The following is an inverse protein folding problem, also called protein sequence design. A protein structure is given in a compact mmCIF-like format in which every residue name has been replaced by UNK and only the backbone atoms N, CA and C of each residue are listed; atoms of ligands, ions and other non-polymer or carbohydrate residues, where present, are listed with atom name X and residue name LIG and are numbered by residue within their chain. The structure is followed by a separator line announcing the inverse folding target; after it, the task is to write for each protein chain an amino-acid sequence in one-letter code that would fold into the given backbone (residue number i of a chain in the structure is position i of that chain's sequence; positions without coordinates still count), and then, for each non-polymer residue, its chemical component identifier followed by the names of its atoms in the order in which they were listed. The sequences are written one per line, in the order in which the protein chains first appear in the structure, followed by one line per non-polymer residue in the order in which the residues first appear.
data_IF_870366762600
#
_entry.id   IF_870366762600
#
_cell.length_a   1.000
_cell.length_b   1.000
_cell.length_c   1.000
_cell.angle_alpha   90.00
_cell.angle_beta   90.00
_cell.angle_gamma   90.00
#
_symmetry.space_group_name_H-M   'P 1'
#
loop_
_entity.id
_entity.type
_entity.pdbx_description
1 polymer ?
#
# COMPACT_ATOMS: atom_id res chain seq x y z
N UNK A 1 19.88 40.70 7.55
CA UNK A 1 21.38 41.87 6.53
C UNK A 1 20.53 42.72 5.32
N UNK A 2 19.82 42.43 4.71
CA UNK A 2 19.46 42.90 3.12
C UNK A 2 18.54 44.10 3.62
N UNK A 3 17.50 44.11 4.63
CA UNK A 3 16.98 44.97 4.85
C UNK A 3 17.76 46.41 5.47
N UNK A 4 18.42 45.98 6.40
CA UNK A 4 19.99 46.74 6.98
C UNK A 4 20.86 47.24 5.69
N UNK A 5 20.88 46.85 4.69
CA UNK A 5 22.21 47.45 3.74
C UNK A 5 21.15 48.06 2.54
N UNK A 6 20.03 47.86 1.79
CA UNK A 6 19.27 48.28 1.41
C UNK A 6 17.37 48.66 1.38
N UNK A 7 17.04 48.47 2.63
CA UNK A 7 15.82 49.45 3.48
C UNK A 7 14.71 48.06 3.16
N UNK A 8 13.82 48.30 3.52
CA UNK A 8 12.51 47.40 3.56
C UNK A 8 11.96 47.14 2.10
N UNK A 9 11.62 48.44 1.33
CA UNK A 9 10.93 48.13 0.62
C UNK A 9 11.76 47.32 -0.41
N UNK A 10 13.29 47.39 -1.01
CA UNK A 10 13.79 46.61 -1.62
C UNK A 10 13.93 45.56 -1.20
N UNK A 11 14.45 44.95 0.11
CA UNK A 11 14.49 43.16 0.73
C UNK A 11 12.87 43.09 0.51
N UNK A 12 11.79 43.49 0.50
CA UNK A 12 11.00 42.91 0.11
C UNK A 12 10.48 42.40 -1.21
N UNK A 13 10.65 43.41 -2.54
CA UNK A 13 11.32 43.13 -4.04
C UNK A 13 12.27 42.07 -3.94
N UNK A 14 13.52 41.91 -3.57
CA UNK A 14 14.61 40.94 -3.01
C UNK A 14 13.71 39.23 -2.42
N UNK A 15 12.62 39.78 -1.35
CA UNK A 15 12.30 38.40 -1.06
C UNK A 15 11.68 37.30 -1.68
N UNK A 16 11.11 38.13 -2.88
CA UNK A 16 9.58 37.54 -4.29
C UNK A 16 10.60 36.93 -5.17
N UNK A 17 11.99 37.46 -5.20
CA UNK A 17 12.62 37.02 -5.95
C UNK A 17 13.04 35.46 -6.02
N UNK A 18 12.53 34.09 -6.92
CA UNK A 18 12.84 33.09 -6.71
C UNK A 18 14.46 32.52 -6.78
N UNK A 19 14.59 31.81 -5.78
CA UNK A 19 16.45 30.94 -5.89
C UNK A 19 16.22 30.37 -7.31
N UNK A 20 17.43 30.51 -7.93
CA UNK A 20 17.53 29.30 -8.70
C UNK A 20 17.87 28.00 -8.41
N UNK A 21 17.50 26.92 -9.59
CA UNK A 21 17.37 25.69 -9.28
C UNK A 21 18.36 25.19 -8.81
N UNK A 22 19.81 25.25 -9.12
CA UNK A 22 20.83 25.15 -8.28
C UNK A 22 21.07 25.25 -7.27
N UNK A 23 20.29 26.43 -6.45
CA UNK A 23 20.71 27.00 -5.16
C UNK A 23 19.69 26.13 -4.42
N UNK A 24 18.23 26.01 -4.86
CA UNK A 24 17.61 24.78 -4.04
C UNK A 24 17.75 23.99 -4.10
N UNK A 25 18.64 23.03 -5.40
CA UNK A 25 19.46 21.71 -4.87
C UNK A 25 20.19 21.81 -4.01
N UNK A 26 21.38 22.48 -3.79
CA UNK A 26 22.21 22.46 -2.58
C UNK A 26 21.95 22.86 -1.44
N UNK A 27 20.65 23.59 -1.14
CA UNK A 27 20.39 23.53 0.13
C UNK A 27 19.36 22.51 0.56
N UNK A 28 18.62 21.27 -0.39
CA UNK A 28 18.00 19.89 -0.22
C UNK A 28 19.27 19.17 0.19
N UNK A 29 19.91 19.40 -0.79
CA UNK A 29 21.29 18.22 0.11
C UNK A 29 22.08 18.65 1.20
N UNK A 30 21.86 20.06 1.44
CA UNK A 30 22.90 20.63 2.61
C UNK A 30 21.92 20.02 4.02
N UNK A 31 20.62 20.32 3.54
CA UNK A 31 19.57 19.92 4.45
C UNK A 31 19.64 18.54 4.74
N UNK A 32 19.25 17.58 3.68
CA UNK A 32 19.20 16.11 3.51
C UNK A 32 20.67 15.66 4.57
N UNK A 33 21.77 16.10 4.19
CA UNK A 33 23.37 15.46 4.96
C UNK A 33 22.95 15.87 6.40
N UNK A 34 22.37 16.97 6.36
CA UNK A 34 22.53 17.80 8.60
C UNK A 34 21.59 16.26 9.11
N UNK A 35 19.86 15.99 8.10
CA UNK A 35 18.97 15.23 8.61
C UNK A 35 19.28 13.46 9.20
N UNK A 36 20.41 13.59 7.84
CA UNK A 36 21.37 11.91 7.96
C UNK A 36 22.17 11.89 9.48
N UNK A 37 23.02 13.34 9.55
CA UNK A 37 24.40 13.35 10.28
C UNK A 37 23.21 13.06 11.34
N UNK A 38 22.14 14.02 11.84
CA UNK A 38 21.72 13.65 13.28
C UNK A 38 20.65 12.30 13.46
N UNK A 39 20.19 11.66 12.34
CA UNK A 39 19.90 10.55 12.32
C UNK A 39 20.39 9.39 12.72
N UNK A 40 21.76 9.48 12.30
CA UNK A 40 23.07 8.53 12.19
C UNK A 40 23.60 8.63 13.83
N UNK A 41 23.88 9.69 14.45
CA UNK A 41 24.29 10.15 15.77
C UNK A 41 23.20 9.77 16.93
N UNK A 42 21.93 9.57 16.55
CA UNK A 42 20.81 9.14 17.38
C UNK A 42 20.83 7.56 17.09
N UNK A 43 21.61 7.08 15.99
CA UNK A 43 21.43 5.44 16.00
C UNK A 43 22.58 5.00 17.07
N UNK A 44 23.67 5.69 17.27
CA UNK A 44 24.78 5.51 17.50
C UNK A 44 25.02 5.57 18.93
N UNK A 45 23.69 6.44 19.40
CA UNK A 45 23.87 6.65 20.67
C UNK A 45 22.76 5.39 21.36
N UNK A 46 21.69 5.04 20.52
CA UNK A 46 21.21 3.84 20.70
C UNK A 46 21.82 2.58 21.05
N UNK A 47 21.30 2.00 22.03
CA UNK A 47 21.87 0.49 22.60
C UNK A 47 21.24 -0.44 21.42
N UNK A 48 20.47 -0.64 20.72
CA UNK A 48 19.95 -1.35 19.52
C UNK A 48 18.95 -0.55 18.62
N UNK A 49 18.89 -0.98 17.12
CA UNK A 49 18.06 -0.33 16.40
C UNK A 49 17.53 -1.89 15.70
N UNK A 50 16.61 -1.77 14.67
CA UNK A 50 15.86 -2.21 13.77
C UNK A 50 15.72 -1.58 12.38
N UNK A 51 15.63 -2.41 11.60
CA UNK A 51 15.51 -2.17 10.20
C UNK A 51 14.30 -2.08 9.63
N UNK A 52 13.16 -1.07 9.04
CA UNK A 52 12.37 -2.00 7.81
C UNK A 52 12.74 -1.58 6.54
N UNK A 53 12.74 -2.23 5.58
CA UNK A 53 13.29 -2.25 4.21
C UNK A 53 11.51 -2.83 3.53
N UNK A 54 11.70 -1.99 1.87
CA UNK A 54 10.61 -2.06 1.34
C UNK A 54 10.95 -1.46 0.06
N UNK A 55 10.54 -1.75 -1.50
CA UNK A 55 10.74 -1.97 -2.85
C UNK A 55 9.48 -0.97 -2.90
N UNK A 56 9.97 0.57 -4.01
CA UNK A 56 9.02 1.19 -4.48
C UNK A 56 9.24 1.70 -5.93
N UNK A 57 8.50 1.03 -6.90
CA UNK A 57 8.72 1.33 -8.22
C UNK A 57 8.05 2.32 -8.74
N UNK A 58 8.65 3.35 -9.09
CA UNK A 58 7.82 4.90 -9.64
C UNK A 58 7.27 4.64 -11.22
N UNK A 59 7.16 6.04 -11.59
CA UNK A 59 6.52 5.90 -12.84
C UNK A 59 7.69 5.47 -13.87
N UNK A 60 8.63 5.83 -13.82
CA UNK A 60 9.56 5.56 -14.90
C UNK A 60 10.09 4.50 -14.86
N UNK A 61 9.80 3.07 -13.91
CA UNK A 61 9.77 2.04 -13.56
C UNK A 61 11.40 2.20 -12.72
N UNK A 62 11.94 2.92 -12.49
CA UNK A 62 12.89 2.73 -11.57
C UNK A 62 12.64 2.31 -9.97
N UNK A 63 13.37 1.11 -9.65
CA UNK A 63 13.16 0.69 -8.49
C UNK A 63 13.81 1.84 -7.12
N UNK A 64 13.26 1.91 -6.06
CA UNK A 64 13.68 2.82 -5.13
C UNK A 64 13.67 1.87 -3.83
N UNK A 65 14.87 1.33 -3.37
CA UNK A 65 14.86 0.30 -1.84
C UNK A 65 14.89 1.72 -1.11
N UNK A 66 14.02 1.68 -0.18
CA UNK A 66 13.41 2.64 1.38
C UNK A 66 13.83 1.95 2.52
N UNK A 67 14.76 2.43 3.35
CA UNK A 67 14.89 2.37 4.89
C UNK A 67 14.06 2.94 5.90
N UNK A 68 13.67 2.07 6.84
CA UNK A 68 13.30 2.94 7.59
C UNK A 68 14.28 2.41 9.00
N UNK A 69 14.03 2.87 10.02
CA UNK A 69 15.38 2.42 11.35
C UNK A 69 14.47 2.59 12.57
N UNK A 70 14.28 1.90 13.25
CA UNK A 70 13.63 2.16 14.49
C UNK A 70 14.39 2.29 16.17
N UNK A 71 15.13 2.96 16.56
CA UNK A 71 15.84 2.93 17.71
C UNK A 71 15.60 3.22 19.21
N UNK A 72 16.26 3.81 19.92
CA UNK A 72 15.80 3.58 21.24
C UNK A 72 16.26 5.32 21.45
N UNK A 73 15.61 6.39 22.23
CA UNK A 73 16.06 7.45 22.54
C UNK A 73 14.77 7.60 23.84
N UNK A 74 15.92 8.30 24.86
CA UNK A 74 15.43 8.97 26.06
C UNK A 74 14.17 7.54 26.31
N UNK A 75 14.42 6.11 26.30
CA UNK A 75 13.30 4.91 26.77
C UNK A 75 12.18 4.95 25.86
N UNK A 76 12.09 5.81 24.60
CA UNK A 76 11.06 5.91 23.78
C UNK A 76 11.73 5.19 22.11
N UNK A 77 10.71 4.27 21.46
CA UNK A 77 10.97 4.02 19.77
C UNK A 77 10.84 5.30 19.15
N UNK A 78 11.49 5.43 18.60
CA UNK A 78 11.58 6.46 17.53
C UNK A 78 12.28 5.72 16.29
N UNK A 79 11.35 6.28 15.29
CA UNK A 79 11.24 6.09 13.83
C UNK A 79 11.53 6.96 12.63
N UNK A 80 12.86 6.90 12.53
CA UNK A 80 13.20 8.01 11.08
C UNK A 80 13.55 7.11 10.01
N UNK A 81 13.63 7.52 8.49
CA UNK A 81 13.73 7.40 7.73
C UNK A 81 15.27 7.28 7.76
N UNK A 82 16.02 6.16 7.24
CA UNK A 82 17.43 5.80 7.39
C UNK A 82 18.05 6.14 5.83
N UNK A 83 17.17 5.73 4.67
CA UNK A 83 17.84 5.88 3.66
C UNK A 83 17.07 5.71 2.56
N UNK A 84 16.65 6.28 1.21
CA UNK A 84 16.47 6.03 -0.16
C UNK A 84 17.21 6.43 -1.05
N UNK A 85 17.24 4.87 -1.64
CA UNK A 85 18.37 4.79 -3.28
C UNK A 85 17.67 3.94 -4.12
N UNK A 86 18.20 4.17 -5.21
CA UNK A 86 17.90 3.31 -6.22
C UNK A 86 18.76 2.64 -6.49
N UNK A 87 18.09 1.18 -6.89
CA UNK A 87 18.44 0.14 -7.09
C UNK A 87 19.04 -0.18 -9.07
N UNK A 88 19.86 0.13 -9.30
CA UNK A 88 20.31 0.47 -10.55
C UNK A 88 20.37 -0.26 -11.43
N UNK A 89 20.54 -1.46 -11.02
CA UNK A 89 21.03 -2.71 -11.86
C UNK A 89 19.85 -3.89 -11.80
N UNK A 90 19.80 -4.78 -10.33
CA UNK A 90 18.76 -5.81 -10.22
C UNK A 90 17.87 -5.45 -8.76
N UNK A 91 17.22 -5.90 -8.26
CA UNK A 91 16.64 -6.01 -7.15
C UNK A 91 16.43 -7.05 -6.47
N UNK A 92 18.11 -8.30 -6.19
CA UNK A 92 18.55 -8.90 -6.09
C UNK A 92 18.61 -8.60 -4.48
N UNK A 93 18.70 -9.69 -3.10
CA UNK A 93 18.78 -9.46 -1.86
C UNK A 93 20.64 -9.19 -1.91
N UNK A 94 21.40 -9.37 -2.75
CA UNK A 94 22.55 -8.31 -2.62
C UNK A 94 22.27 -7.57 -3.28
N UNK A 95 21.86 -6.98 -3.89
CA UNK A 95 21.69 -5.70 -4.39
C UNK A 95 21.25 -4.65 -2.86
N UNK A 96 20.09 -4.83 -2.93
CA UNK A 96 19.55 -4.77 -1.63
C UNK A 96 20.62 -4.60 -0.43
N UNK A 97 21.02 -5.57 -0.02
CA UNK A 97 22.34 -5.98 1.27
C UNK A 97 23.39 -4.83 0.92
N UNK A 98 23.93 -4.68 -0.32
CA UNK A 98 24.94 -3.77 -1.45
C UNK A 98 25.09 -2.45 -0.02
N UNK A 99 23.55 -1.93 -0.69
CA UNK A 99 23.12 -0.68 -0.13
C UNK A 99 22.60 -0.12 1.31
N UNK A 100 22.57 -1.66 1.87
CA UNK A 100 22.45 -1.17 3.42
C UNK A 100 23.55 -1.16 4.16
N UNK A 101 24.93 -2.30 3.29
CA UNK A 101 25.77 -2.53 4.03
C UNK A 101 27.34 -0.87 3.57
N UNK A 102 27.34 -0.34 2.20
CA UNK A 102 27.55 0.63 2.23
C UNK A 102 27.08 1.92 2.88
N UNK A 103 25.65 1.86 3.29
CA UNK A 103 25.26 2.62 4.24
C UNK A 103 25.92 2.69 5.25
N UNK A 104 26.06 1.37 6.38
CA UNK A 104 26.89 1.65 7.36
C UNK A 104 28.03 1.62 7.46
N UNK A 105 29.26 1.29 6.57
CA UNK A 105 30.32 1.37 6.49
C UNK A 105 30.54 2.82 6.35
N UNK A 106 29.71 3.97 5.08
CA UNK A 106 30.08 5.19 5.50
C UNK A 106 29.79 6.30 6.32
N UNK A 107 28.64 5.51 7.69
CA UNK A 107 28.36 6.38 8.35
C UNK A 107 29.01 5.28 9.87
N UNK A 108 29.54 4.85 8.96
CA UNK A 108 30.50 3.67 10.92
C UNK A 108 29.61 3.46 11.88
N UNK A 109 27.97 3.06 11.05
CA UNK A 109 27.48 2.20 12.33
C UNK A 109 27.68 0.52 12.25
N UNK A 110 27.13 0.00 13.90
CA UNK A 110 27.60 -1.32 13.61
C UNK A 110 26.47 -1.88 13.59
N UNK A 111 26.57 -3.19 12.47
CA UNK A 111 25.67 -4.14 12.41
C UNK A 111 25.43 -5.41 13.69
N UNK A 112 26.10 -5.24 15.19
CA UNK A 112 25.93 -5.64 16.22
C UNK A 112 25.18 -5.43 17.12
N UNK A 113 24.76 -3.91 16.41
CA UNK A 113 23.20 -3.30 17.86
C UNK A 113 21.89 -3.15 16.83
N UNK A 114 22.44 -4.12 15.68
CA UNK A 114 21.01 -4.27 14.73
C UNK A 114 20.20 -6.07 15.46
N UNK A 115 19.10 -5.50 16.17
CA UNK A 115 18.51 -6.85 16.67
C UNK A 115 16.90 -7.13 16.00
N UNK A 116 16.45 -6.09 14.61
CA UNK A 116 15.78 -6.70 13.91
C UNK A 116 15.43 -5.93 12.74
N UNK A 117 15.09 -7.29 11.78
CA UNK A 117 14.69 -6.74 10.08
C UNK A 117 13.32 -6.77 9.78
N UNK A 118 12.39 -6.12 9.33
CA UNK A 118 11.07 -6.42 8.80
C UNK A 118 11.37 -6.30 6.95
N UNK A 119 11.02 -7.08 6.59
CA UNK A 119 11.02 -7.14 4.75
C UNK A 119 9.72 -7.67 4.59
N UNK A 120 9.43 -7.55 3.05
CA UNK A 120 8.27 -8.50 2.52
C UNK A 120 8.72 -9.80 1.88
N UNK A 121 8.23 -10.20 2.01
CA UNK A 121 8.90 -11.97 1.86
C UNK A 121 9.01 -12.26 0.07
N UNK A 122 9.37 -10.99 -0.35
CA UNK A 122 9.85 -11.02 -1.68
C UNK A 122 10.61 -12.35 -2.12
N UNK A 123 11.62 -13.29 -3.07
CA UNK A 123 12.49 -14.09 -2.96
C UNK A 123 14.01 -13.25 -2.77
N UNK A 124 13.59 -12.20 -3.44
CA UNK A 124 15.13 -11.35 -3.13
C UNK A 124 14.99 -11.10 -1.51
N UNK A 125 14.47 -10.61 -0.88
CA UNK A 125 14.92 -10.57 0.93
C UNK A 125 14.65 -12.30 1.59
N UNK A 126 14.09 -12.78 0.97
CA UNK A 126 14.01 -14.08 2.06
C UNK A 126 14.85 -15.54 1.02
N UNK A 127 15.58 -15.32 0.04
CA UNK A 127 16.50 -16.46 -0.45
C UNK A 127 17.32 -17.23 0.30
N UNK A 128 17.18 -18.64 0.39
CA UNK A 128 18.25 -19.04 1.39
C UNK A 128 19.75 -19.09 1.38
N UNK A 129 19.94 -18.55 -0.13
CA UNK A 129 22.01 -19.05 -0.60
C UNK A 129 22.29 -17.06 -1.07
N UNK A 130 20.88 -16.73 -0.91
CA UNK A 130 21.29 -14.76 -1.79
C UNK A 130 20.23 -14.32 -1.30
N UNK A 131 19.63 -14.05 -0.66
CA UNK A 131 18.64 -13.45 0.07
C UNK A 131 18.80 -12.56 1.19
N UNK A 132 18.70 -10.93 0.86
CA UNK A 132 18.73 -10.33 1.94
C UNK A 132 19.13 -10.71 3.75
N UNK A 133 18.19 -11.54 3.74
CA UNK A 133 18.12 -11.98 5.04
C UNK A 133 19.15 -13.14 5.35
N UNK A 134 20.03 -13.44 4.40
CA UNK A 134 20.68 -14.84 4.72
C UNK A 134 22.38 -13.53 4.57
N UNK A 135 22.04 -12.64 4.17
CA UNK A 135 23.33 -11.52 4.40
C UNK A 135 23.33 -11.28 5.26
N UNK A 136 22.16 -10.52 5.90
CA UNK A 136 22.40 -9.87 7.26
C UNK A 136 22.12 -10.74 8.41
N UNK A 137 21.89 -11.22 8.43
CA UNK A 137 22.36 -12.66 9.16
C UNK A 137 23.84 -13.08 8.89
N UNK A 138 24.67 -12.96 8.22
CA UNK A 138 26.24 -13.56 7.75
C UNK A 138 26.76 -12.38 9.14
N UNK A 139 26.40 -10.84 8.81
CA UNK A 139 26.94 -9.37 9.80
C UNK A 139 26.30 -9.21 11.02
N UNK A 140 25.29 -9.92 11.01
CA UNK A 140 24.09 -9.52 12.30
C UNK A 140 24.01 -10.63 12.74
N UNK A 141 23.99 -11.86 13.26
CA UNK A 141 23.54 -13.18 13.35
C UNK A 141 22.44 -13.16 14.55
N UNK A 142 21.99 -12.29 15.88
CA UNK A 142 21.36 -12.06 16.51
C UNK A 142 20.07 -11.50 15.96
N UNK A 143 20.06 -10.87 15.04
CA UNK A 143 19.06 -10.00 14.02
C UNK A 143 18.03 -10.98 13.92
N UNK A 144 16.74 -11.03 14.43
CA UNK A 144 14.96 -11.44 14.01
C UNK A 144 14.71 -10.72 13.02
N UNK A 145 14.37 -11.45 11.95
CA UNK A 145 14.02 -11.41 10.66
C UNK A 145 12.34 -11.51 10.66
N UNK A 146 11.54 -10.51 10.86
CA UNK A 146 10.39 -10.52 11.06
C UNK A 146 9.70 -9.89 9.77
N UNK A 147 8.73 -11.51 9.18
CA UNK A 147 7.88 -10.52 8.08
C UNK A 147 6.73 -9.41 8.24
N UNK A 148 6.45 -8.24 6.97
CA UNK A 148 6.01 -7.48 7.28
C UNK A 148 4.11 -7.98 7.59
N UNK A 149 3.47 -7.71 8.17
CA UNK A 149 2.60 -8.06 8.76
C UNK A 149 1.52 -7.44 7.99
N UNK A 150 1.18 -6.35 7.36
CA UNK A 150 0.71 -5.71 6.06
C UNK A 150 0.50 -6.93 4.98
N UNK A 151 1.99 -7.27 4.63
CA UNK A 151 1.98 -8.26 3.49
C UNK A 151 1.51 -9.45 3.77
N UNK A 152 1.70 -10.15 5.09
CA UNK A 152 0.98 -10.90 5.15
C UNK A 152 -0.28 -11.57 5.08
N UNK A 153 -1.23 -10.06 5.66
CA UNK A 153 -2.56 -9.89 5.57
C UNK A 153 -2.87 -9.89 4.33
N UNK A 154 -2.02 -8.89 3.51
CA UNK A 154 -2.70 -9.26 1.80
C UNK A 154 -2.16 -10.42 1.28
N UNK A 155 -1.62 -11.22 1.66
CA UNK A 155 -1.07 -12.98 1.07
C UNK A 155 -2.35 -13.53 1.62
N UNK A 156 -2.82 -13.57 2.49
CA UNK A 156 -3.83 -14.53 3.51
C UNK A 156 -5.43 -14.08 2.55
N UNK A 157 -5.31 -12.58 2.58
CA UNK A 157 -7.09 -12.27 1.72
C UNK A 157 -6.71 -12.56 0.52
N UNK A 158 -5.83 -12.86 -0.60
CA UNK A 158 -5.63 -13.70 -1.92
C UNK A 158 -6.84 -14.68 -2.24
N UNK A 159 -6.78 -15.13 -1.08
CA UNK A 159 -7.39 -17.25 -1.18
C UNK A 159 -9.00 -16.55 -1.64
N UNK A 160 -9.65 -16.56 -2.59
CA UNK A 160 -10.36 -16.72 -2.46
C UNK A 160 -11.56 -18.07 -3.16
N UNK A 161 -12.49 -18.75 -3.01
CA UNK A 161 -13.42 -19.47 -3.49
C UNK A 161 -13.70 -19.75 -5.05
N UNK A 162 -13.37 -20.95 -6.01
CA UNK A 162 -13.77 -20.85 -7.57
C UNK A 162 -14.34 -19.95 -7.85
N UNK A 163 -15.70 -19.59 -7.40
CA UNK A 163 -16.88 -18.67 -7.78
C UNK A 163 -16.58 -17.09 -7.88
N UNK A 164 -16.25 -17.20 -6.51
CA UNK A 164 -15.29 -15.42 -6.37
C UNK A 164 -14.81 -14.64 -6.73
N UNK A 165 -13.67 -16.04 -7.29
CA UNK A 165 -12.42 -15.58 -8.12
C UNK A 165 -12.97 -15.44 -9.67
N UNK A 166 -13.76 -16.25 -10.09
CA UNK A 166 -14.24 -15.84 -11.49
C UNK A 166 -15.10 -14.63 -12.05
N UNK A 167 -16.03 -14.43 -10.75
CA UNK A 167 -16.78 -13.03 -10.77
C UNK A 167 -15.68 -11.62 -10.20
N UNK A 168 -14.71 -11.58 -9.70
CA UNK A 168 -13.73 -10.52 -10.12
C UNK A 168 -12.85 -10.74 -11.27
N UNK A 169 -12.64 -11.87 -11.34
CA UNK A 169 -11.83 -12.18 -12.73
C UNK A 169 -12.94 -10.88 -14.13
N UNK A 170 -14.10 -11.47 -14.02
CA UNK A 170 -14.93 -10.84 -15.24
C UNK A 170 -15.03 -8.99 -15.01
N UNK A 171 -15.37 -8.88 -13.04
CA UNK A 171 -15.04 -7.26 -12.82
C UNK A 171 -13.62 -6.71 -13.36
N UNK A 172 -12.70 -7.09 -13.27
CA UNK A 172 -11.67 -6.72 -13.59
C UNK A 172 -11.28 -6.44 -15.65
N UNK A 173 -11.86 -6.95 -15.93
CA UNK A 173 -12.05 -7.29 -17.46
C UNK A 173 -12.91 -6.08 -17.96
N UNK A 174 -14.22 -6.29 -17.48
CA UNK A 174 -15.15 -4.65 -17.81
C UNK A 174 -14.16 -3.83 -17.32
N UNK A 175 -13.84 -3.55 -16.23
CA UNK A 175 -12.68 -2.35 -15.83
C UNK A 175 -12.01 -2.20 -16.93
N UNK A 176 -10.78 -3.26 -17.30
CA UNK A 176 -10.11 -2.83 -18.12
C UNK A 176 -10.10 -2.40 -19.42
N UNK A 177 -11.55 -2.94 -19.62
CA UNK A 177 -12.02 -3.06 -20.91
C UNK A 177 -11.89 -1.59 -21.16
N UNK A 178 -12.96 -0.80 -20.29
CA UNK A 178 -13.13 0.78 -20.30
C UNK A 178 -11.94 1.12 -19.74
N UNK A 179 -10.49 1.07 -19.01
CA UNK A 179 -10.13 1.32 -19.14
C UNK A 179 -8.59 2.05 -19.98
N UNK A 180 -8.11 1.09 -20.68
CA UNK A 180 -7.35 0.20 -21.52
C UNK A 180 -7.66 1.55 -22.97
N UNK A 181 -8.83 1.60 -22.98
CA UNK A 181 -9.74 2.97 -24.29
C UNK A 181 -9.14 4.34 -23.50
N UNK A 182 -8.48 5.11 -24.31
CA UNK A 182 -8.74 6.70 -23.61
C UNK A 182 -10.17 7.56 -24.59
N UNK A 183 -10.76 6.92 -25.05
CA UNK A 183 -11.78 7.30 -25.92
C UNK A 183 -13.08 6.24 -25.06
N UNK A 184 -13.04 5.07 -24.75
CA UNK A 184 -13.62 4.31 -23.87
C UNK A 184 -13.84 4.58 -22.70
N UNK A 185 -12.66 5.10 -22.02
CA UNK A 185 -12.68 6.39 -20.22
C UNK A 185 -13.57 7.32 -20.53
N UNK A 186 -13.29 8.52 -21.54
CA UNK A 186 -14.12 9.33 -21.89
C UNK A 186 -15.38 9.53 -22.34
N UNK A 187 -16.07 8.40 -22.94
CA UNK A 187 -17.42 7.85 -22.93
C UNK A 187 -17.89 7.30 -22.01
N UNK A 188 -17.50 6.71 -21.42
CA UNK A 188 -18.10 6.21 -20.24
C UNK A 188 -18.41 7.08 -19.12
N UNK A 189 -17.32 8.36 -19.23
CA UNK A 189 -17.53 9.47 -18.65
C UNK A 189 -19.00 10.38 -18.27
N UNK A 190 -19.23 10.38 -19.69
CA UNK A 190 -20.05 11.07 -20.12
C UNK A 190 -21.11 10.41 -19.77
N UNK A 191 -22.05 9.16 -20.15
CA UNK A 191 -22.57 8.24 -19.31
C UNK A 191 -23.05 8.41 -18.19
N UNK A 192 -21.99 8.18 -17.62
CA UNK A 192 -22.05 8.53 -15.74
C UNK A 192 -22.63 9.68 -15.35
N UNK A 193 -21.93 11.10 -15.75
CA UNK A 193 -22.68 12.69 -16.04
C UNK A 193 -24.26 12.38 -16.75
N UNK A 194 -24.41 11.63 -17.72
CA UNK A 194 -25.66 12.05 -18.34
C UNK A 194 -26.85 11.09 -17.40
N UNK A 195 -26.32 10.00 -16.54
CA UNK A 195 -27.42 9.21 -15.06
C UNK A 195 -27.29 10.12 -14.33
N UNK A 196 -26.72 10.99 -13.92
CA UNK A 196 -26.88 11.93 -12.98
C UNK A 196 -26.15 10.54 -11.51
N UNK A 197 -24.64 9.90 -12.27
CA UNK A 197 -24.32 8.90 -11.65
C UNK A 197 -23.07 9.98 -10.27
N UNK A 198 -23.01 9.32 -9.14
CA UNK A 198 -22.30 10.00 -8.14
C UNK A 198 -20.60 9.78 -8.24
N UNK A 199 -20.43 8.89 -9.04
CA UNK A 199 -19.07 8.56 -9.72
C UNK A 199 -19.18 8.83 -11.08
N UNK A 200 -18.04 9.45 -11.50
CA UNK A 200 -18.01 9.88 -13.28
C UNK A 200 -16.69 8.47 -13.86
N UNK A 201 -16.07 7.86 -13.02
CA UNK A 201 -15.10 7.57 -13.26
C UNK A 201 -14.61 5.88 -12.63
N UNK A 202 -14.70 4.97 -13.45
CA UNK A 202 -13.91 3.79 -12.52
C UNK A 202 -12.54 3.54 -12.12
N UNK A 203 -12.46 2.95 -11.13
CA UNK A 203 -11.08 2.74 -10.25
C UNK A 203 -9.87 1.91 -12.08
N UNK A 204 -8.52 2.19 -11.45
CA UNK A 204 -7.79 1.32 -12.56
C UNK A 204 -7.66 0.16 -11.14
N UNK A 205 -7.34 -1.30 -11.73
CA UNK A 205 -7.07 -2.30 -11.06
C UNK A 205 -5.71 -2.26 -11.34
N UNK A 206 -4.89 -2.51 -9.79
CA UNK A 206 -3.35 -2.65 -10.12
C UNK A 206 -2.99 -3.98 -9.49
N UNK A 207 -2.40 -5.34 -9.36
CA UNK A 207 -2.48 -5.87 -8.78
C UNK A 207 -1.01 -6.13 -7.32
N UNK A 208 -0.43 -4.60 -7.58
CA UNK A 208 0.01 -4.52 -6.62
C UNK A 208 -0.10 -4.07 -4.97
N UNK A 209 -1.65 -3.19 -5.57
CA UNK A 209 -2.01 -2.75 -4.37
C UNK A 209 -3.13 -3.19 -3.90
N UNK A 210 -3.12 -4.00 -2.71
CA UNK A 210 -4.66 -4.80 -2.60
C UNK A 210 -5.48 -3.94 -1.94
N UNK A 211 -5.86 -2.57 -1.56
CA UNK A 211 -6.83 -1.98 -1.03
C UNK A 211 -7.29 -1.17 -2.44
N UNK A 212 -6.21 -1.48 -3.47
CA UNK A 212 -7.44 -1.00 -4.76
C UNK A 212 -8.54 -2.02 -4.76
N UNK A 213 -8.28 -3.13 -4.81
CA UNK A 213 -9.56 -4.03 -5.21
C UNK A 213 -10.88 -3.61 -4.35
N UNK A 214 -10.71 -3.82 -3.14
CA UNK A 214 -12.03 -2.89 -2.50
C UNK A 214 -12.79 -1.72 -3.01
N UNK A 215 -11.52 -0.82 -2.96
CA UNK A 215 -12.44 0.39 -3.78
C UNK A 215 -12.84 0.28 -5.15
N UNK A 216 -12.05 -0.91 -6.10
CA UNK A 216 -12.72 -1.13 -7.55
C UNK A 216 -14.14 -1.90 -7.14
N UNK A 217 -14.55 -2.71 -6.75
CA UNK A 217 -15.52 -3.24 -6.43
C UNK A 217 -16.75 -2.58 -5.98
N UNK A 218 -16.08 -1.66 -5.08
CA UNK A 218 -17.29 -0.58 -4.27
C UNK A 218 -17.64 0.38 -5.67
N UNK A 219 -17.01 0.71 -6.22
CA UNK A 219 -16.74 1.57 -7.75
C UNK A 219 -17.58 1.11 -8.39
N UNK A 220 -17.30 -0.02 -9.10
CA UNK A 220 -18.39 -1.10 -9.47
C UNK A 220 -19.73 -1.27 -9.39
N UNK A 221 -20.08 -1.34 -8.34
CA UNK A 221 -21.17 -2.02 -7.52
C UNK A 221 -21.90 -0.05 -7.67
N UNK A 222 -21.68 0.49 -7.30
CA UNK A 222 -22.04 2.18 -7.58
C UNK A 222 -22.45 2.10 -8.66
N UNK A 223 -21.60 1.96 -9.66
CA UNK A 223 -22.02 2.47 -11.14
C UNK A 223 -22.21 1.14 -12.11
N UNK A 224 -22.99 0.25 -11.63
CA UNK A 224 -23.35 -1.32 -11.88
C UNK A 224 -24.34 -1.03 -12.96
N UNK A 225 -25.06 0.18 -12.87
CA UNK A 225 -26.78 0.50 -14.21
C UNK A 225 -26.07 1.66 -14.94
N UNK A 226 -24.74 2.55 -14.86
CA UNK A 226 -23.95 2.95 -15.63
C UNK A 226 -23.66 2.20 -16.82
N UNK A 227 -22.68 0.86 -15.80
CA UNK A 227 -21.86 0.07 -16.75
C UNK A 227 -23.05 -0.86 -17.24
N UNK A 228 -23.70 -1.60 -16.82
CA UNK A 228 -24.62 -1.80 -17.83
C UNK A 228 -24.73 -1.55 -19.08
N UNK A 229 -25.53 -0.34 -18.86
CA UNK A 229 -26.25 0.04 -20.19
C UNK A 229 -24.99 0.67 -21.09
N UNK A 230 -23.62 1.15 -20.51
CA UNK A 230 -22.71 1.30 -21.67
C UNK A 230 -22.44 0.28 -22.31
N UNK A 231 -22.20 -1.30 -21.65
CA UNK A 231 -22.15 -2.47 -22.09
C UNK A 231 -23.04 -2.52 -23.10
N UNK A 232 -24.16 -2.66 -22.92
CA UNK A 232 -25.30 -2.55 -23.65
C UNK A 232 -25.32 -2.32 -25.30
N UNK A 233 -24.32 -0.73 -24.95
CA UNK A 233 -24.13 0.42 -26.39
C UNK A 233 -22.92 -0.69 -26.95
N UNK A 234 -22.19 -0.83 -26.49
CA UNK A 234 -20.96 -1.78 -26.67
C UNK A 234 -21.16 -3.10 -27.21
N UNK A 235 -22.32 -3.66 -27.21
CA UNK A 235 -23.05 -5.51 -27.54
C UNK A 235 -22.23 -6.18 -26.74
N UNK A 236 -22.00 -5.99 -25.40
CA UNK A 236 -21.19 -6.99 -24.59
C UNK A 236 -22.14 -7.75 -23.76
N UNK A 237 -23.24 -8.21 -24.42
CA UNK A 237 -24.61 -9.10 -23.90
C UNK A 237 -24.34 -9.76 -22.73
N UNK A 238 -23.28 -10.71 -22.79
CA UNK A 238 -22.76 -11.80 -21.83
C UNK A 238 -22.35 -10.87 -20.38
N UNK A 239 -21.63 -9.58 -20.34
CA UNK A 239 -21.98 -8.31 -19.77
C UNK A 239 -22.89 -7.95 -18.92
N UNK A 240 -23.71 -7.51 -20.27
CA UNK A 240 -24.80 -7.34 -19.22
C UNK A 240 -25.56 -8.10 -18.19
N UNK A 241 -25.81 -9.52 -19.27
CA UNK A 241 -26.89 -10.54 -18.58
C UNK A 241 -25.65 -11.31 -17.14
N UNK A 242 -24.63 -10.64 -16.61
CA UNK A 242 -23.83 -10.84 -15.47
C UNK A 242 -24.34 -9.50 -14.56
N UNK A 243 -24.83 -8.29 -14.96
CA UNK A 243 -24.81 -7.02 -14.21
C UNK A 243 -26.15 -7.33 -14.10
N UNK A 244 -27.38 -8.20 -14.86
CA UNK A 244 -28.75 -8.38 -14.49
C UNK A 244 -28.80 -9.66 -14.05
N UNK A 245 -27.94 -10.51 -13.21
CA UNK A 245 -27.86 -11.64 -12.26
C UNK A 245 -28.07 -11.14 -10.94
N UNK A 246 -29.04 -11.15 -9.95
CA UNK A 246 -29.13 -10.85 -9.09
C UNK A 246 -28.18 -11.49 -8.20
N UNK A 247 -27.85 -12.79 -8.00
CA UNK A 247 -27.17 -14.05 -7.67
C UNK A 247 -25.68 -13.46 -7.65
N UNK A 248 -25.49 -12.93 -8.76
CA UNK A 248 -23.92 -12.36 -9.59
C UNK A 248 -23.86 -10.86 -8.77
N UNK A 249 -24.81 -10.20 -8.59
CA UNK A 249 -24.87 -8.72 -7.90
C UNK A 249 -24.53 -9.35 -6.44
N UNK A 250 -25.02 -9.92 -6.21
CA UNK A 250 -25.12 -10.79 -4.39
C UNK A 250 -23.51 -11.08 -4.25
N UNK A 251 -23.21 -11.49 -4.89
CA UNK A 251 -21.45 -11.81 -4.94
C UNK A 251 -20.80 -10.84 -4.68
N UNK A 252 -21.21 -9.90 -5.91
CA UNK A 252 -20.43 -8.66 -6.17
C UNK A 252 -20.58 -8.01 -4.22
N UNK A 253 -22.05 -7.61 -3.56
CA UNK A 253 -22.19 -7.26 -2.57
C UNK A 253 -21.02 -7.90 -1.46
N UNK A 254 -20.96 -8.89 -1.41
CA UNK A 254 -20.53 -10.17 -0.13
C UNK A 254 -19.07 -9.51 -0.69
N UNK A 255 -18.03 -9.64 -1.76
CA UNK A 255 -17.11 -8.98 -1.88
C UNK A 255 -16.74 -7.38 -1.48
N UNK A 256 -17.51 -6.94 -2.20
CA UNK A 256 -17.75 -5.35 -1.62
C UNK A 256 -16.98 -5.48 0.38
N UNK A 257 -18.48 -5.86 0.80
CA UNK A 257 -18.80 -6.13 2.49
C UNK A 257 -17.40 -6.33 3.10
N UNK A 258 -17.27 -7.47 2.28
CA UNK A 258 -15.57 -8.50 2.71
C UNK A 258 -14.23 -7.15 2.42
N UNK A 259 -13.76 -7.23 1.87
CA UNK A 259 -13.06 -6.11 0.76
C UNK A 259 -12.83 -5.17 1.80
N UNK A 260 -13.81 -4.35 2.07
CA UNK A 260 -13.72 -2.77 3.11
C UNK A 260 -13.49 -3.10 4.31
N UNK A 261 -13.88 -4.54 5.12
CA UNK A 261 -13.36 -5.20 6.28
C UNK A 261 -11.89 -5.51 6.57
N UNK A 262 -11.31 -6.10 5.16
CA UNK A 262 -9.58 -6.12 5.04
C UNK A 262 -9.59 -4.94 4.99
N UNK A 263 -9.80 -3.96 3.96
CA UNK A 263 -9.03 -2.92 3.87
C UNK A 263 -9.15 -1.85 5.39
N UNK A 264 -10.36 -1.66 6.55
CA UNK A 264 -9.92 -1.36 7.46
C UNK A 264 -9.07 -1.83 8.59
N UNK A 265 -8.42 -3.29 8.48
CA UNK A 265 -7.55 -4.09 9.28
C UNK A 265 -6.59 -3.83 8.34
N UNK A 266 -6.40 -3.48 7.24
CA UNK A 266 -4.40 -2.99 6.88
C UNK A 266 -4.69 -1.91 7.13
N UNK A 267 -5.42 -0.93 6.96
CA UNK A 267 -5.17 0.53 7.06
C UNK A 267 -4.56 0.61 8.78
N UNK A 268 -5.69 -0.42 9.57
CA UNK A 268 -5.30 -0.25 11.06
C UNK A 268 -3.92 -0.82 11.48
N UNK A 269 -3.36 -1.52 10.26
CA UNK A 269 -1.73 -2.24 10.52
C UNK A 269 -0.65 -1.22 10.25
N UNK A 270 -1.01 0.02 9.98
CA UNK A 270 -0.09 0.99 9.27
C UNK A 270 -0.22 2.00 10.44
N UNK A 271 0.75 2.39 10.33
CA UNK A 271 1.09 4.25 11.24
C UNK A 271 1.89 3.92 12.10
N UNK A 272 1.98 4.91 12.96
CA UNK A 272 3.36 4.90 14.23
C UNK A 272 3.04 4.06 15.17
N UNK A 273 4.08 3.24 16.02
CA UNK A 273 3.96 2.84 17.21
C UNK A 273 3.23 1.01 17.13
N UNK A 274 2.96 0.91 15.96
CA UNK A 274 2.78 -0.49 15.49
C UNK A 274 3.64 -1.50 15.73
N UNK A 275 3.43 -2.05 16.54
CA UNK A 275 4.07 -3.65 17.21
C UNK A 275 3.50 -4.78 17.23
N UNK A 276 4.25 -5.86 17.37
CA UNK A 276 3.48 -7.16 17.08
C UNK A 276 2.50 -7.56 18.48
N UNK A 277 1.96 -7.28 19.89
CA UNK A 277 1.40 -6.96 19.97
C UNK A 277 0.01 -6.38 19.65
N UNK A 278 0.10 -5.31 19.73
CA UNK A 278 -0.94 -4.78 18.34
C UNK A 278 -1.56 -5.33 17.32
N UNK A 279 -0.76 -5.70 16.78
CA UNK A 279 -0.76 -6.49 15.59
C UNK A 279 -1.54 -8.09 16.24
N UNK A 280 -1.18 -8.57 17.05
CA UNK A 280 -1.86 -9.95 17.19
C UNK A 280 -3.17 -9.67 17.70
N UNK A 281 -3.21 -8.61 18.70
CA UNK A 281 -4.96 -8.15 19.31
C UNK A 281 -5.27 -7.92 18.34
N UNK A 282 -5.40 -6.52 16.98
CA UNK A 282 -5.93 -6.40 16.03
C UNK A 282 -6.04 -8.07 15.01
N UNK A 283 -5.54 -8.45 14.87
CA UNK A 283 -5.75 -9.94 14.30
C UNK A 283 -6.65 -10.88 14.74
N UNK A 284 -6.25 -10.90 16.33
CA UNK A 284 -7.88 -11.91 17.14
C UNK A 284 -9.01 -11.20 17.16
N UNK A 285 -9.03 -10.28 17.06
CA UNK A 285 -10.33 -9.30 17.60
C UNK A 285 -11.22 -9.29 15.53
N UNK A 286 -10.32 -9.59 14.43
CA UNK A 286 -10.46 -9.54 13.16
C UNK A 286 -11.11 -11.23 13.10
N UNK A 287 -10.20 -11.86 13.32
CA UNK A 287 -10.78 -13.01 13.26
C UNK A 287 -12.13 -13.66 14.17
N UNK A 288 -12.23 -13.09 15.45
CA UNK A 288 -13.38 -12.66 16.21
C UNK A 288 -14.29 -12.43 14.94
N UNK A 289 -14.21 -11.61 14.69
CA UNK A 289 -15.80 -10.72 13.69
C UNK A 289 -16.10 -12.02 12.38
N UNK A 290 -14.88 -12.08 11.85
CA UNK A 290 -15.42 -13.07 11.11
C UNK A 290 -16.46 -14.53 11.40
N UNK A 291 -15.61 -14.69 12.40
CA UNK A 291 -16.36 -16.13 12.73
C UNK A 291 -17.73 -15.68 13.14
N UNK A 292 -17.74 -14.24 13.89
CA UNK A 292 -19.01 -13.92 14.33
C UNK A 292 -20.49 -13.96 12.71
N UNK A 293 -19.66 -13.01 11.90
CA UNK A 293 -20.38 -13.18 10.03
C UNK A 293 -20.58 -14.13 9.69
N UNK A 294 -19.63 -15.13 9.75
CA UNK A 294 -19.83 -16.50 9.92
C UNK A 294 -21.07 -17.32 10.22
N UNK A 295 -21.23 -17.12 11.45
CA UNK A 295 -22.35 -18.00 12.36
C UNK A 295 -23.62 -16.96 12.07
N UNK A 296 -23.49 -15.67 11.73
CA UNK A 296 -24.90 -14.81 11.64
C UNK A 296 -25.08 -15.33 10.20
N UNK A 297 -24.33 -15.25 8.79
CA UNK A 297 -24.66 -15.77 7.43
C UNK A 297 -25.57 -16.83 7.62
N UNK A 298 -25.01 -18.32 8.36
CA UNK A 298 -25.76 -19.45 8.72
C UNK A 298 -26.72 -19.72 9.06
N UNK A 299 -27.20 -18.66 10.51
CA UNK A 299 -28.55 -18.54 10.54
C UNK A 299 -29.32 -17.42 9.03
N UNK A 300 -28.69 -17.11 8.21
CA UNK A 300 -29.36 -16.27 7.17
C UNK A 300 -30.05 -14.76 7.61
N UNK A 301 -28.67 -14.51 8.95
CA UNK A 301 -29.13 -12.82 9.25
C UNK A 301 -27.75 -11.88 8.87
N UNK A 302 -28.45 -11.25 7.64
CA UNK A 302 -27.33 -10.94 6.91
C UNK A 302 -27.20 -9.19 6.78
N UNK A 303 -27.59 -9.01 7.97
CA UNK A 303 -27.94 -7.26 8.72
C UNK A 303 -26.46 -6.31 8.94
N UNK A 304 -25.55 -7.81 9.40
CA UNK A 304 -23.89 -6.90 9.19
C UNK A 304 -22.85 -7.27 7.75
N UNK A 305 -23.88 -6.82 6.99
CA UNK A 305 -23.30 -6.76 5.71
C UNK A 305 -24.03 -6.10 5.36
N UNK A 306 -23.67 -4.68 5.15
CA UNK A 306 -24.24 -3.25 4.87
C UNK A 306 -24.74 -3.56 3.11
N UNK A 307 -23.95 -3.97 2.04
CA UNK A 307 -24.80 -4.73 0.95
C UNK A 307 -25.20 -5.28 1.46
N UNK A 308 -24.86 -6.93 0.96
CA UNK A 308 -25.17 -7.72 0.72
C UNK A 308 -26.57 -7.89 1.79
N UNK A 309 -27.03 -7.30 3.29
CA UNK A 309 -28.21 -7.63 3.50
C UNK A 309 -29.42 -6.52 3.32
N UNK A 310 -29.29 -6.15 2.20
CA UNK A 310 -29.95 -5.57 1.53
C UNK A 310 -30.55 -6.10 0.25
N UNK A 311 -29.72 -6.73 -0.36
CA UNK A 311 -29.75 -7.15 -1.75
C UNK A 311 -30.66 -8.71 -1.81
N UNK A 312 -30.52 -9.11 -0.69
CA UNK A 312 -31.80 -10.81 -0.44
C UNK A 312 -31.20 -11.57 0.40
N UNK A 313 -32.41 -12.81 0.74
CA UNK A 313 -32.11 -13.61 2.32
C UNK A 313 -31.60 -14.54 1.48
N UNK A 314 -30.67 -14.72 0.59
CA UNK A 314 -29.70 -15.83 -0.29
C UNK A 314 -28.37 -15.32 -0.18
N UNK A 315 -27.48 -15.14 0.52
CA UNK A 315 -26.24 -15.12 0.71
C UNK A 315 -25.77 -16.72 -0.08
N UNK A 316 -24.64 -17.01 -0.61
CA UNK A 316 -24.34 -18.10 -1.42
C UNK A 316 -23.07 -18.73 0.49
N UNK A 317 -23.92 -19.43 0.86
CA UNK A 317 -23.60 -20.34 1.89
C UNK A 317 -23.30 -21.48 1.67
N UNK A 318 -21.73 -21.54 1.07
CA UNK A 318 -20.51 -22.59 0.62
C UNK A 318 -19.78 -22.24 0.82
#
# INVERSE_FOLDING_TARGET
MVSLMVGEEAAKKVAVIPLSVNTNQRRIEDMSLDITAQVVQKIKESPWHAIQLDESTDIASYVQLIVWVRFIKADNFVDEPLLIKPLEATTKGEDIFGKVEQFYRDYDLDFGKLLGSTTDDAPAMLGVRSGLKTKLLEVAPQTSMVHCMIHRETLASRTLPETLQSMLSEVIKMVNHIKSSALNTRLFRLFCQEMDADHNNLLLYTQVRWLSRGNLLLRVYELKDELKEFQRTQGKTAWVALLELDSWLSELCYLVDIFERLNVLNHSLQGKDANLIIFHDKMSGFLATLKLLADKAAVKRCSLFPLSGGASNDLPVR
#
